data_IF_565349450705
#
_entry.id   IF_565349450705
#
_cell.length_a   1.000
_cell.length_b   1.000
_cell.length_c   1.000
_cell.angle_alpha   90.00
_cell.angle_beta   90.00
_cell.angle_gamma   90.00
#
_symmetry.space_group_name_H-M   'P 1'
#
loop_
_entity.id
_entity.type
_entity.pdbx_description
1 polymer ?
#
# COMPACT_ATOMS: atom_id res chain seq x y z
N UNK A 1 44.76 43.82 -0.07
CA UNK A 1 44.71 42.64 1.32
C UNK A 1 45.74 41.22 0.36
N UNK A 2 45.95 41.19 0.03
CA UNK A 2 46.80 40.68 -0.66
C UNK A 2 48.36 40.55 -0.26
N UNK A 3 49.09 41.99 -0.05
CA UNK A 3 50.28 42.00 0.34
C UNK A 3 51.31 41.63 2.17
N UNK A 4 50.24 41.33 3.04
CA UNK A 4 50.16 40.32 3.89
C UNK A 4 50.12 39.08 4.23
N UNK A 5 49.87 38.38 2.98
CA UNK A 5 50.42 36.97 3.40
C UNK A 5 51.23 36.19 2.51
N UNK A 6 52.00 37.00 2.14
CA UNK A 6 53.38 36.97 1.06
C UNK A 6 54.72 36.95 2.78
N UNK A 7 54.21 38.09 3.56
CA UNK A 7 55.42 38.30 4.55
C UNK A 7 55.27 36.95 5.73
N UNK A 8 54.37 36.23 5.78
CA UNK A 8 54.21 35.16 6.34
C UNK A 8 54.45 33.48 6.11
N UNK A 9 54.92 33.93 4.78
CA UNK A 9 55.49 32.80 4.33
C UNK A 9 56.91 32.34 4.36
N UNK A 10 57.30 33.46 4.20
CA UNK A 10 59.05 33.35 4.21
C UNK A 10 59.58 33.20 5.71
N UNK A 11 58.78 32.47 6.69
CA UNK A 11 59.80 32.69 7.57
C UNK A 11 59.33 30.88 8.56
N UNK A 12 58.35 30.36 7.49
CA UNK A 12 58.55 29.10 7.95
C UNK A 12 59.21 27.84 7.32
N UNK A 13 59.77 26.89 8.37
CA UNK A 13 60.89 26.05 7.92
C UNK A 13 60.47 25.27 6.83
N UNK A 14 60.83 24.94 5.81
CA UNK A 14 60.22 23.79 4.47
C UNK A 14 59.27 22.46 5.02
N UNK A 15 59.99 21.55 6.37
CA UNK A 15 59.26 21.22 6.91
C UNK A 15 57.95 21.09 7.51
N UNK A 16 57.47 22.52 7.82
CA UNK A 16 56.17 23.12 8.47
C UNK A 16 55.30 23.01 7.10
N UNK A 17 56.03 23.55 6.26
CA UNK A 17 55.13 24.44 4.59
C UNK A 17 54.51 22.65 4.41
N UNK A 18 55.65 21.71 4.44
CA UNK A 18 55.42 20.07 3.93
C UNK A 18 54.30 19.77 4.85
N UNK A 19 54.48 19.69 5.90
CA UNK A 19 52.94 19.17 7.37
C UNK A 19 52.43 19.93 6.95
N UNK A 20 51.64 20.86 6.26
CA UNK A 20 50.51 21.74 6.22
C UNK A 20 50.21 20.88 4.93
N UNK A 21 50.99 21.18 4.03
CA UNK A 21 50.28 20.32 2.61
C UNK A 21 50.06 18.80 2.63
N UNK A 22 50.63 18.23 3.39
CA UNK A 22 50.27 16.59 3.79
C UNK A 22 48.61 16.60 4.39
N UNK A 23 48.54 17.50 5.68
CA UNK A 23 47.34 17.70 6.47
C UNK A 23 46.16 18.26 5.16
N UNK A 24 46.43 19.02 4.46
CA UNK A 24 45.47 19.09 3.15
C UNK A 24 45.63 18.26 2.38
N UNK A 25 46.38 17.52 2.00
CA UNK A 25 45.56 16.04 1.25
C UNK A 25 45.35 15.14 2.17
N UNK A 26 45.13 15.02 3.50
CA UNK A 26 44.31 14.24 4.21
C UNK A 26 43.12 14.59 3.94
N UNK A 27 42.49 15.77 4.53
CA UNK A 27 41.16 16.17 4.33
C UNK A 27 40.41 15.94 3.04
N UNK A 28 41.00 16.23 1.78
CA UNK A 28 40.73 15.96 0.51
C UNK A 28 40.44 14.31 -0.29
N UNK A 29 41.24 13.64 1.07
CA UNK A 29 40.68 12.17 0.47
C UNK A 29 39.77 11.37 1.12
N UNK A 30 38.85 12.52 2.31
CA UNK A 30 37.74 11.77 3.03
C UNK A 30 36.50 12.01 2.20
N UNK A 31 36.56 12.51 1.43
CA UNK A 31 34.99 12.75 0.92
C UNK A 31 34.71 11.95 -0.73
N UNK A 32 35.11 10.62 -0.98
CA UNK A 32 34.80 9.87 -1.68
C UNK A 32 33.48 8.89 -0.65
N UNK A 33 32.80 9.73 -0.92
CA UNK A 33 30.99 9.17 -0.90
C UNK A 33 31.18 7.93 -1.71
N UNK A 34 31.46 6.67 -0.97
CA UNK A 34 31.37 5.36 -1.66
C UNK A 34 29.93 5.04 -2.48
N UNK A 35 29.43 5.86 -2.99
CA UNK A 35 28.70 5.54 -4.45
C UNK A 35 28.32 4.48 -4.58
N UNK A 36 27.37 3.17 -3.68
CA UNK A 36 26.81 2.03 -4.23
C UNK A 36 26.92 1.89 -5.65
N UNK A 37 27.65 1.08 -6.44
CA UNK A 37 27.39 0.62 -7.58
C UNK A 37 26.31 0.05 -8.13
N UNK A 38 25.59 -0.94 -6.89
CA UNK A 38 24.10 -1.53 -7.09
C UNK A 38 23.28 -0.89 -6.01
N UNK A 39 22.04 -0.50 -6.79
CA UNK A 39 20.88 0.20 -5.93
C UNK A 39 20.40 -0.58 -5.26
N UNK A 40 20.47 -0.12 -3.87
CA UNK A 40 19.60 -1.29 -2.57
C UNK A 40 17.97 -0.32 -2.28
N UNK A 41 17.04 -1.42 -2.57
CA UNK A 41 15.67 -0.92 -2.55
C UNK A 41 15.28 -1.31 -0.94
N UNK A 42 14.63 -0.77 -0.16
CA UNK A 42 13.98 -0.93 0.80
C UNK A 42 12.46 -1.76 0.62
N UNK A 43 12.66 -3.02 0.86
CA UNK A 43 10.67 -2.88 0.25
C UNK A 43 9.84 -3.43 1.55
N UNK A 44 8.77 -2.62 2.37
CA UNK A 44 8.46 -2.86 3.65
C UNK A 44 6.73 -3.14 3.38
N UNK A 45 6.87 -4.62 4.07
CA UNK A 45 5.26 -4.85 4.20
C UNK A 45 4.66 -4.20 5.75
N UNK A 46 3.75 -3.96 5.71
CA UNK A 46 2.90 -3.72 7.24
C UNK A 46 2.41 -4.67 8.23
N UNK A 47 2.14 -6.16 7.09
CA UNK A 47 1.89 -7.50 7.91
C UNK A 47 2.01 -8.30 6.73
N UNK A 48 1.54 -9.60 6.91
CA UNK A 48 1.43 -10.49 5.92
C UNK A 48 0.23 -11.33 5.68
N UNK A 49 -0.04 -10.62 4.36
CA UNK A 49 -1.33 -10.98 3.76
C UNK A 49 -1.29 -11.56 2.49
N UNK A 50 -2.09 -13.31 2.14
CA UNK A 50 -1.74 -13.60 1.06
C UNK A 50 -2.54 -12.55 -0.12
N UNK A 51 -3.21 -11.66 0.13
CA UNK A 51 -4.15 -10.92 -1.11
C UNK A 51 -3.33 -9.68 -1.49
N UNK A 52 -2.38 -9.54 -0.80
CA UNK A 52 -1.60 -7.97 -1.18
C UNK A 52 -0.12 -8.47 -1.24
N UNK A 53 0.74 -9.40 -1.02
CA UNK A 53 1.12 -10.30 -1.55
C UNK A 53 2.15 -10.19 -3.55
N UNK A 54 0.93 -10.17 -4.02
CA UNK A 54 1.06 -10.18 -5.55
C UNK A 54 1.32 -8.57 -6.04
N UNK A 55 1.32 -7.32 -4.53
CA UNK A 55 1.79 -6.41 -5.56
C UNK A 55 3.75 -6.21 -4.98
N UNK A 56 3.89 -6.79 -4.16
CA UNK A 56 5.86 -6.83 -4.02
C UNK A 56 5.79 -7.91 -5.43
N UNK A 57 5.39 -8.88 -5.76
CA UNK A 57 5.53 -9.74 -7.12
C UNK A 57 5.63 -9.43 -8.34
N UNK A 58 4.62 -8.26 -8.42
CA UNK A 58 4.32 -7.72 -9.74
C UNK A 58 5.42 -6.40 -9.77
N UNK A 59 5.74 -5.34 -8.68
CA UNK A 59 7.04 -4.68 -8.56
C UNK A 59 8.32 -5.20 -8.93
N UNK A 60 8.42 -6.32 -7.86
CA UNK A 60 9.61 -6.91 -8.54
C UNK A 60 10.15 -7.55 -10.00
N UNK A 61 8.85 -7.77 -10.53
CA UNK A 61 8.69 -8.43 -12.33
C UNK A 61 8.72 -6.90 -12.83
N UNK A 62 8.26 -6.05 -12.15
CA UNK A 62 8.64 -5.01 -13.43
C UNK A 62 9.95 -3.88 -13.16
N UNK A 63 11.02 -4.74 -12.02
CA UNK A 63 12.16 -3.65 -12.26
C UNK A 63 13.03 -5.09 -12.94
N UNK A 64 12.94 -6.47 -12.36
CA UNK A 64 13.31 -7.03 -13.61
C UNK A 64 12.70 -6.25 -15.72
N UNK A 65 12.27 -6.55 -15.97
CA UNK A 65 11.48 -6.28 -17.01
C UNK A 65 12.56 -5.22 -17.35
N UNK A 66 12.74 -4.29 -16.80
CA UNK A 66 13.60 -3.08 -16.93
C UNK A 66 14.81 -2.87 -16.90
N UNK A 67 15.50 -4.25 -16.09
CA UNK A 67 17.05 -4.36 -16.47
C UNK A 67 16.93 -4.72 -14.84
N UNK A 68 16.82 -4.62 -13.85
CA UNK A 68 16.87 -4.34 -12.18
C UNK A 68 16.25 -5.97 -11.82
N UNK A 69 17.79 -6.67 -11.66
CA UNK A 69 17.34 -7.79 -10.72
C UNK A 69 18.66 -8.31 -9.89
N UNK A 70 17.91 -9.10 -9.16
CA UNK A 70 18.97 -9.62 -8.04
C UNK A 70 19.71 -10.78 -8.53
N UNK A 71 19.18 -11.59 -9.53
CA UNK A 71 19.40 -12.81 -10.26
C UNK A 71 20.95 -12.50 -11.25
N UNK A 72 21.05 -10.67 -11.74
CA UNK A 72 22.06 -10.23 -12.44
C UNK A 72 22.81 -9.37 -11.38
N UNK A 73 22.56 -9.09 -10.28
CA UNK A 73 23.20 -8.28 -9.46
C UNK A 73 22.74 -6.73 -9.97
N UNK A 74 21.82 -6.33 -10.60
CA UNK A 74 21.60 -4.99 -10.81
C UNK A 74 20.96 -4.33 -9.80
N UNK A 75 20.06 -4.88 -9.19
CA UNK A 75 19.63 -4.26 -7.88
C UNK A 75 19.75 -5.33 -6.47
N UNK A 76 19.67 -4.87 -5.08
CA UNK A 76 19.80 -5.28 -3.52
C UNK A 76 18.49 -5.00 -3.28
N UNK A 77 16.75 -5.79 -2.58
CA UNK A 77 16.00 -5.78 -2.45
C UNK A 77 15.88 -6.16 -0.80
N UNK A 78 16.19 -5.14 -0.04
CA UNK A 78 16.07 -5.80 1.61
C UNK A 78 14.69 -5.53 1.97
N UNK A 79 13.69 -6.68 1.54
CA UNK A 79 12.49 -7.07 2.20
C UNK A 79 12.21 -6.99 3.68
N UNK A 80 11.62 -6.54 4.45
CA UNK A 80 11.42 -6.68 5.83
C UNK A 80 9.40 -6.69 5.88
N UNK A 81 9.46 -7.34 6.60
CA UNK A 81 7.76 -7.12 6.84
C UNK A 81 7.66 -6.95 8.91
N UNK A 82 6.82 -6.01 8.92
CA UNK A 82 6.46 -5.38 10.20
C UNK A 82 5.38 -6.42 11.11
N UNK A 83 5.19 -7.11 10.68
CA UNK A 83 4.14 -8.43 11.72
C UNK A 83 2.78 -7.68 12.16
N UNK A 84 2.12 -6.41 11.47
CA UNK A 84 1.52 -6.18 12.22
C UNK A 84 1.62 -5.14 13.40
N UNK A 85 3.07 -4.78 13.37
CA UNK A 85 3.49 -4.10 14.55
C UNK A 85 3.86 -2.95 14.49
N UNK A 86 3.20 -1.54 14.77
CA UNK A 86 3.49 -0.04 14.34
C UNK A 86 5.17 0.08 14.75
N UNK A 87 5.59 -0.59 15.56
CA UNK A 87 6.79 -0.37 16.53
C UNK A 87 7.88 -0.63 15.54
N UNK A 88 7.43 -2.08 15.26
CA UNK A 88 8.58 -2.90 14.46
C UNK A 88 8.68 -2.06 12.49
N UNK A 89 7.24 -1.36 12.30
CA UNK A 89 6.76 -0.60 11.34
C UNK A 89 8.34 0.44 11.16
N UNK A 90 8.08 1.10 12.24
CA UNK A 90 8.52 2.23 12.54
C UNK A 90 10.23 1.96 12.68
N UNK A 91 10.75 0.99 13.73
CA UNK A 91 12.46 0.65 13.03
C UNK A 91 12.13 -0.18 11.92
N UNK A 92 11.65 -0.71 11.12
CA UNK A 92 12.05 -0.93 9.86
C UNK A 92 12.05 0.41 9.10
N UNK A 93 11.49 1.38 8.61
CA UNK A 93 11.75 2.41 8.24
C UNK A 93 12.62 3.25 8.59
N UNK A 94 13.19 3.24 9.50
CA UNK A 94 14.31 3.75 10.44
C UNK A 94 15.58 3.76 10.06
N UNK A 95 15.41 1.99 9.73
CA UNK A 95 17.00 1.04 9.61
C UNK A 95 16.78 1.22 7.82
N UNK A 96 15.90 1.59 7.30
CA UNK A 96 15.67 1.88 5.58
C UNK A 96 16.95 2.96 5.11
N UNK A 97 16.07 4.26 6.58
CA UNK A 97 17.22 5.13 5.93
C UNK A 97 18.37 5.32 6.45
N UNK A 98 19.03 4.37 7.80
CA UNK A 98 20.37 4.46 8.33
C UNK A 98 21.12 3.79 7.20
N UNK A 99 20.65 2.50 6.51
CA UNK A 99 21.68 2.20 5.22
C UNK A 99 21.04 3.04 4.09
N UNK A 100 20.45 4.18 4.04
CA UNK A 100 20.91 5.26 2.82
C UNK A 100 20.39 4.63 1.78
N UNK A 101 19.09 3.63 1.71
CA UNK A 101 18.86 2.77 0.53
C UNK A 101 18.27 3.80 -0.74
N UNK A 102 18.58 3.42 -1.84
CA UNK A 102 17.70 4.51 -2.87
C UNK A 102 17.10 4.71 -2.90
N UNK A 103 15.73 4.20 -2.75
CA UNK A 103 14.01 3.71 -2.48
C UNK A 103 13.51 3.22 -1.79
N UNK A 104 12.70 3.68 -1.16
CA UNK A 104 11.57 2.63 -0.34
C UNK A 104 10.50 2.36 -1.13
N UNK A 105 10.19 0.79 -1.08
CA UNK A 105 9.02 0.60 -1.22
C UNK A 105 7.93 -0.22 -0.53
N UNK A 106 6.90 0.26 -0.32
CA UNK A 106 5.84 -0.09 0.65
C UNK A 106 4.45 -0.50 0.20
N UNK A 107 3.82 -1.47 1.04
CA UNK A 107 2.56 -2.00 0.85
C UNK A 107 2.10 -2.53 2.58
N UNK A 108 0.61 -2.31 2.21
CA UNK A 108 -0.01 -1.54 2.32
C UNK A 108 -0.44 -0.02 2.78
N UNK A 109 -1.13 0.82 3.01
CA UNK A 109 -1.51 2.14 3.37
C UNK A 109 -0.69 2.69 4.38
N UNK A 110 -0.77 1.98 5.91
CA UNK A 110 0.21 2.21 7.02
C UNK A 110 1.69 2.04 6.77
N UNK A 111 2.09 1.29 6.26
CA UNK A 111 3.56 1.33 5.56
C UNK A 111 3.88 2.50 4.76
N UNK A 112 3.04 2.84 3.84
CA UNK A 112 3.01 4.31 2.97
C UNK A 112 2.70 5.61 4.06
N UNK A 113 2.18 5.44 4.75
CA UNK A 113 2.22 6.58 5.53
C UNK A 113 3.52 6.63 6.31
N UNK A 114 4.15 5.36 7.15
CA UNK A 114 5.23 5.45 7.86
C UNK A 114 6.17 6.18 7.39
N UNK A 115 6.48 5.73 6.08
CA UNK A 115 7.46 6.13 5.17
C UNK A 115 7.62 7.31 4.43
N UNK A 116 6.64 7.94 4.18
CA UNK A 116 6.41 9.14 3.70
C UNK A 116 6.70 9.66 5.06
N UNK A 117 6.41 9.89 6.17
CA UNK A 117 6.72 10.72 7.61
C UNK A 117 7.94 10.87 7.81
N UNK A 118 8.25 9.68 8.22
CA UNK A 118 9.82 9.77 8.34
C UNK A 118 11.09 10.35 7.38
N UNK A 119 10.75 9.73 6.17
CA UNK A 119 11.66 10.60 5.23
C UNK A 119 10.77 11.94 3.97
N UNK A 120 11.63 12.75 3.63
CA UNK A 120 11.48 13.54 3.21
C UNK A 120 12.76 13.37 1.69
N UNK A 121 13.50 12.82 2.13
CA UNK A 121 15.28 12.67 0.84
C UNK A 121 14.62 11.59 0.42
N UNK A 122 14.75 10.72 1.04
CA UNK A 122 14.85 9.07 0.28
C UNK A 122 13.08 9.27 -0.70
N UNK A 123 12.77 8.80 -2.10
CA UNK A 123 11.75 8.52 -2.70
C UNK A 123 11.12 7.22 -1.96
N UNK A 124 9.82 7.25 -1.69
CA UNK A 124 8.82 6.65 -1.53
C UNK A 124 7.75 6.07 -2.68
N UNK A 125 8.21 4.64 -2.78
CA UNK A 125 6.89 3.89 -3.96
C UNK A 125 5.48 3.26 -3.14
N UNK A 126 4.57 4.14 -3.36
CA UNK A 126 3.61 3.39 -2.63
C UNK A 126 2.97 2.02 -3.51
N UNK A 127 2.47 1.15 -2.77
CA UNK A 127 1.58 0.41 -3.37
C UNK A 127 0.25 0.03 -2.67
N UNK A 128 -0.79 -0.31 -3.25
CA UNK A 128 -2.18 -0.78 -2.73
C UNK A 128 -2.61 0.44 -1.53
N UNK A 129 -2.44 1.48 -2.23
CA UNK A 129 -2.58 2.86 -1.28
C UNK A 129 -3.99 3.23 -1.66
N UNK A 130 -4.26 4.03 -0.96
CA UNK A 130 -5.33 5.31 -1.32
C UNK A 130 -4.95 6.82 -1.83
N UNK A 131 -5.45 7.64 -2.70
CA UNK A 131 -5.00 8.89 -2.46
C UNK A 131 -4.31 9.74 -1.83
N UNK A 132 -2.94 10.29 -1.84
CA UNK A 132 -2.59 11.27 -0.68
C UNK A 132 -3.52 12.39 0.02
N UNK A 133 -4.58 12.38 -0.75
CA UNK A 133 -5.90 13.24 0.22
C UNK A 133 -6.09 11.72 1.23
N UNK A 134 -6.49 10.87 1.11
CA UNK A 134 -7.30 9.71 2.03
C UNK A 134 -6.11 9.10 2.60
N UNK A 135 -4.77 9.68 2.08
CA UNK A 135 -3.82 8.98 3.60
C UNK A 135 -3.83 10.33 4.74
N UNK A 136 -4.16 11.36 4.07
CA UNK A 136 -3.89 12.64 5.54
C UNK A 136 -2.38 13.37 5.03
N UNK A 137 -1.53 12.88 4.11
CA UNK A 137 -0.99 13.41 3.95
C UNK A 137 -0.42 14.27 2.81
N UNK A 138 -1.39 15.32 2.79
CA UNK A 138 -1.53 16.71 2.22
C UNK A 138 -1.66 18.23 2.99
N UNK A 139 -0.31 18.73 3.21
CA UNK A 139 -0.17 19.80 3.94
C UNK A 139 -1.28 21.05 3.87
N UNK A 140 -1.38 22.04 4.77
CA UNK A 140 -2.51 22.85 4.85
C UNK A 140 -2.93 23.49 3.44
N UNK A 141 -1.59 23.65 2.53
CA UNK A 141 -2.16 24.38 0.99
C UNK A 141 -2.44 23.00 0.10
N UNK A 142 -3.18 21.93 0.89
CA UNK A 142 -3.01 20.70 -0.39
C UNK A 142 -2.46 20.02 -1.32
N UNK A 143 -0.80 20.56 -0.82
CA UNK A 143 0.22 20.18 -1.51
C UNK A 143 0.81 18.49 -1.06
N UNK A 144 0.87 18.13 -1.91
CA UNK A 144 1.30 16.66 -1.79
C UNK A 144 2.99 16.40 -1.18
N UNK A 145 3.45 15.67 -0.40
CA UNK A 145 4.92 15.08 -0.30
C UNK A 145 5.30 15.27 -1.62
N UNK A 146 6.96 15.41 -1.70
CA UNK A 146 7.26 15.61 -2.78
C UNK A 146 8.42 14.27 -2.96
N UNK A 147 8.38 13.31 -2.22
CA UNK A 147 8.91 12.07 -2.09
C UNK A 147 8.27 10.56 -2.27
N UNK A 148 7.00 11.36 -2.56
CA UNK A 148 5.65 10.14 -3.06
C UNK A 148 5.37 10.28 -4.48
N UNK A 149 5.68 8.93 -4.52
CA UNK A 149 4.89 8.25 -5.80
C UNK A 149 4.44 7.09 -6.00
N UNK A 150 4.58 5.96 -6.74
CA UNK A 150 3.54 4.70 -7.46
C UNK A 150 2.25 5.18 -7.39
N UNK A 151 1.62 3.85 -7.16
CA UNK A 151 0.24 3.65 -7.72
C UNK A 151 -0.99 4.09 -6.81
N UNK A 152 -1.59 4.50 -6.92
CA UNK A 152 -2.42 4.94 -6.03
C UNK A 152 -4.27 4.49 -6.25
N UNK A 153 -5.25 4.94 -5.19
CA UNK A 153 -6.62 4.21 -5.58
C UNK A 153 -7.39 5.35 -4.94
N UNK A 154 -8.15 5.47 -5.36
CA UNK A 154 -9.23 6.64 -4.71
C UNK A 154 -10.55 5.62 -4.68
N UNK A 155 -11.71 6.03 -3.53
CA UNK A 155 -12.68 5.24 -3.72
C UNK A 155 -13.89 4.95 -4.36
N UNK A 156 -13.58 5.57 -5.84
CA UNK A 156 -14.85 5.60 -6.79
C UNK A 156 -15.36 4.07 -6.87
N UNK A 157 -14.08 3.42 -7.02
CA UNK A 157 -14.79 1.89 -7.82
C UNK A 157 -14.99 0.80 -6.62
N UNK A 158 -15.49 1.14 -5.47
CA UNK A 158 -16.09 0.86 -4.58
C UNK A 158 -17.69 0.56 -4.59
N UNK A 159 -18.21 1.75 -5.13
CA UNK A 159 -19.42 2.08 -6.02
C UNK A 159 -20.29 0.68 -6.33
N UNK A 160 -19.27 0.35 -7.34
CA UNK A 160 -19.51 -0.63 -8.68
C UNK A 160 -19.32 -1.70 -7.84
N UNK A 161 -18.05 -2.25 -6.93
CA UNK A 161 -18.50 -3.38 -6.39
C UNK A 161 -20.04 -3.51 -5.19
N UNK A 162 -20.03 -2.65 -4.68
CA UNK A 162 -21.06 -2.19 -4.10
C UNK A 162 -22.49 -2.69 -4.86
N UNK A 163 -22.09 -2.24 -5.80
CA UNK A 163 -23.52 -2.71 -6.70
C UNK A 163 -23.81 -3.53 -7.57
N UNK A 164 -22.96 -4.88 -7.06
CA UNK A 164 -23.04 -6.24 -7.67
C UNK A 164 -23.89 -6.78 -6.42
N UNK A 165 -23.93 -6.37 -5.53
CA UNK A 165 -24.73 -7.38 -4.43
C UNK A 165 -26.41 -7.16 -4.88
N UNK A 166 -27.13 -6.04 -5.11
CA UNK A 166 -28.78 -6.26 -6.06
C UNK A 166 -28.68 -6.70 -6.97
N UNK A 167 -27.77 -7.08 -7.59
CA UNK A 167 -27.55 -7.58 -9.20
C UNK A 167 -27.85 -8.98 -9.15
N UNK A 168 -27.36 -9.44 -7.78
CA UNK A 168 -26.66 -11.04 -7.57
C UNK A 168 -28.10 -11.38 -6.96
N UNK A 169 -28.08 -10.55 -5.77
CA UNK A 169 -29.24 -11.07 -5.03
C UNK A 169 -30.72 -10.71 -4.47
N UNK A 170 -31.37 -11.34 -3.61
CA UNK A 170 -32.88 -10.63 -4.07
C UNK A 170 -32.58 -10.83 -2.14
N UNK A 171 -33.22 -9.95 -1.45
CA UNK A 171 -33.67 -9.95 -0.34
C UNK A 171 -34.07 -11.37 0.54
N UNK A 172 -34.19 -11.56 1.62
CA UNK A 172 -34.68 -12.88 2.37
C UNK A 172 -35.94 -12.56 2.36
N UNK A 173 -36.33 -10.87 3.39
CA UNK A 173 -37.43 -10.08 2.99
C UNK A 173 -37.73 -8.85 3.04
N UNK A 174 -38.35 -8.09 2.36
CA UNK A 174 -38.31 -6.76 2.82
C UNK A 174 -37.42 -6.00 1.65
N UNK A 175 -37.09 -5.65 2.49
CA UNK A 175 -35.76 -4.29 1.65
C UNK A 175 -34.08 -5.29 1.79
N UNK A 176 -33.53 -4.91 0.71
CA UNK A 176 -32.45 -5.86 1.14
C UNK A 176 -31.45 -4.93 2.17
N UNK A 177 -30.98 -5.65 3.08
CA UNK A 177 -30.07 -5.46 4.41
C UNK A 177 -28.50 -6.47 4.18
N UNK A 178 -27.87 -4.87 3.98
CA UNK A 178 -26.39 -5.48 3.80
C UNK A 178 -25.35 -4.79 5.09
N UNK A 179 -24.88 -6.01 5.70
CA UNK A 179 -23.80 -5.51 6.41
C UNK A 179 -22.27 -5.28 6.23
N UNK A 180 -21.88 -3.87 7.19
CA UNK A 180 -20.28 -4.20 7.11
C UNK A 180 -19.39 -3.55 8.46
N UNK A 181 -18.44 -4.24 8.53
CA UNK A 181 -17.42 -3.93 9.26
C UNK A 181 -16.37 -2.81 9.07
N UNK A 182 -15.95 -1.59 9.83
CA UNK A 182 -15.14 -0.59 9.50
C UNK A 182 -14.18 -0.19 10.84
N UNK A 183 -12.62 0.08 10.24
CA UNK A 183 -12.09 0.78 11.66
C UNK A 183 -12.34 2.34 11.35
N UNK A 184 -12.57 2.66 12.66
CA UNK A 184 -12.41 4.16 13.08
C UNK A 184 -11.36 4.74 12.82
N UNK A 185 -10.31 4.22 13.06
CA UNK A 185 -9.10 4.66 12.99
C UNK A 185 -8.25 5.38 12.29
N UNK A 186 -8.77 4.38 10.80
CA UNK A 186 -8.29 4.52 9.92
C UNK A 186 -9.64 5.56 8.81
N UNK A 187 -8.66 6.80 8.18
CA UNK A 187 -9.88 8.08 7.56
C UNK A 187 -10.20 7.29 6.82
N UNK A 188 -9.37 6.22 5.65
CA UNK A 188 -10.37 6.32 4.56
C UNK A 188 -11.24 4.94 4.37
N UNK A 189 -11.30 3.96 5.59
CA UNK A 189 -12.08 3.33 6.32
C UNK A 189 -13.37 3.80 6.41
N UNK A 190 -13.17 4.87 7.22
CA UNK A 190 -14.33 6.04 7.40
C UNK A 190 -14.99 6.63 6.53
N UNK A 191 -14.14 7.12 5.46
CA UNK A 191 -14.75 7.45 4.07
C UNK A 191 -15.13 6.38 3.28
N UNK A 192 -14.79 5.55 2.99
CA UNK A 192 -15.47 4.21 2.75
C UNK A 192 -16.50 3.95 2.58
N UNK A 193 -17.06 3.77 4.04
CA UNK A 193 -18.03 3.53 5.00
C UNK A 193 -19.07 4.60 4.98
N UNK A 194 -18.76 5.75 4.93
CA UNK A 194 -19.69 6.88 4.63
C UNK A 194 -20.40 7.04 3.05
N UNK A 195 -19.04 6.22 2.36
CA UNK A 195 -19.55 6.53 0.59
C UNK A 195 -20.85 5.59 0.35
N UNK A 196 -20.65 4.12 0.64
CA UNK A 196 -21.43 3.19 1.34
C UNK A 196 -22.74 3.57 1.46
N UNK A 197 -22.87 4.12 2.74
CA UNK A 197 -23.56 4.63 3.27
C UNK A 197 -24.71 5.68 2.13
N UNK A 198 -24.11 6.24 1.29
CA UNK A 198 -24.54 7.09 0.46
C UNK A 198 -25.46 6.59 -0.53
N UNK A 199 -24.35 5.19 -1.10
CA UNK A 199 -24.82 4.18 -2.28
C UNK A 199 -26.12 3.55 -1.90
N UNK A 200 -25.99 2.84 -0.68
CA UNK A 200 -26.82 2.12 0.09
C UNK A 200 -28.05 2.85 -0.04
N UNK A 201 -28.44 4.32 0.83
CA UNK A 201 -29.22 5.24 -0.01
C UNK A 201 -30.14 5.30 -1.09
N UNK A 202 -28.89 5.50 -1.92
CA UNK A 202 -29.29 5.23 -3.60
C UNK A 202 -29.95 4.25 -4.01
N UNK A 203 -29.81 3.16 -3.91
CA UNK A 203 -30.37 1.91 -4.05
C UNK A 203 -30.98 1.29 -3.06
N UNK A 204 -31.60 2.19 -2.19
CA UNK A 204 -32.67 1.73 -1.33
C UNK A 204 -32.68 0.39 -0.57
N UNK A 205 -31.30 -0.20 -0.14
CA UNK A 205 -30.31 -1.11 0.41
C UNK A 205 -30.53 -0.42 1.84
N UNK A 206 -31.03 -1.27 2.99
CA UNK A 206 -30.34 -1.16 4.64
C UNK A 206 -29.03 -1.40 4.53
N UNK A 207 -27.96 -0.42 5.38
CA UNK A 207 -27.14 -0.62 5.64
C UNK A 207 -26.73 -0.72 6.88
N UNK A 208 -26.68 -2.07 7.40
CA UNK A 208 -25.65 -2.40 9.12
C UNK A 208 -24.25 -2.21 9.09
N UNK A 209 -23.50 -0.97 9.86
CA UNK A 209 -21.88 -1.07 9.78
C UNK A 209 -21.96 -1.01 11.32
N UNK A 210 -20.66 -1.52 12.13
CA UNK A 210 -20.43 -1.58 13.03
C UNK A 210 -18.58 -1.43 13.19
N UNK A 211 -18.20 -0.78 14.16
CA UNK A 211 -16.85 -0.73 14.31
C UNK A 211 -16.29 -2.10 14.50
N UNK A 212 -14.94 -2.03 13.60
CA UNK A 212 -14.12 -3.26 14.18
C UNK A 212 -12.70 -2.50 14.09
N UNK A 213 -12.31 -1.96 15.40
CA UNK A 213 -11.00 -1.17 15.49
C UNK A 213 -9.61 -2.40 15.83
N UNK A 214 -9.72 -3.56 15.93
CA UNK A 214 -9.47 -4.80 15.82
C UNK A 214 -9.64 -5.97 15.55
N UNK A 215 -8.74 -6.45 14.76
CA UNK A 215 -8.82 -7.98 13.94
C UNK A 215 -8.91 -9.09 15.07
N UNK A 216 -8.67 -8.59 16.13
CA UNK A 216 -9.06 -9.66 17.74
C UNK A 216 -10.45 -9.35 17.96
N UNK A 217 -11.21 -8.66 17.72
CA UNK A 217 -12.69 -8.12 18.39
C UNK A 217 -13.38 -8.72 17.04
N UNK A 218 -12.82 -9.56 16.20
CA UNK A 218 -13.56 -9.66 14.73
C UNK A 218 -14.43 -10.68 14.66
N UNK A 219 -14.53 -11.65 15.52
CA UNK A 219 -15.33 -13.02 15.84
C UNK A 219 -16.58 -11.93 16.37
N UNK A 220 -16.36 -11.28 17.74
CA UNK A 220 -17.65 -10.95 18.22
C UNK A 220 -18.85 -9.76 17.55
N UNK A 221 -18.01 -9.31 16.88
CA UNK A 221 -17.92 -7.79 15.96
C UNK A 221 -19.13 -8.48 14.56
N UNK A 222 -18.51 -9.40 13.99
CA UNK A 222 -19.31 -10.18 13.17
C UNK A 222 -20.48 -10.75 13.44
N UNK A 223 -20.60 -11.50 14.50
CA UNK A 223 -21.10 -12.30 15.30
C UNK A 223 -22.47 -11.38 15.28
N UNK A 224 -22.21 -10.37 16.11
CA UNK A 224 -23.52 -9.06 16.62
C UNK A 224 -23.82 -8.66 15.27
N UNK A 225 -23.04 -8.15 14.17
CA UNK A 225 -23.71 -7.84 12.53
C UNK A 225 -24.45 -9.08 12.38
N UNK A 226 -24.69 -10.11 12.33
CA UNK A 226 -24.83 -11.66 12.09
C UNK A 226 -26.48 -11.33 12.45
N UNK A 227 -25.96 -10.88 13.92
CA UNK A 227 -27.76 -10.80 14.59
C UNK A 227 -28.43 -9.99 14.00
N UNK A 228 -28.18 -9.01 12.78
CA UNK A 228 -29.30 -7.97 13.01
C UNK A 228 -29.74 -8.66 11.38
N UNK A 229 -29.56 -10.09 11.32
CA UNK A 229 -30.37 -10.65 10.25
C UNK A 229 -30.08 -9.94 8.41
N UNK A 230 -28.73 -9.40 8.39
CA UNK A 230 -28.32 -8.81 7.27
C UNK A 230 -28.44 -10.16 6.10
N UNK A 231 -28.50 -9.61 4.91
CA UNK A 231 -28.69 -11.00 3.24
C UNK A 231 -27.32 -11.14 3.31
N UNK A 232 -26.48 -9.98 3.24
CA UNK A 232 -25.21 -9.96 2.61
C UNK A 232 -24.16 -9.44 3.58
N UNK A 233 -22.99 -9.54 3.65
CA UNK A 233 -21.65 -8.55 3.90
C UNK A 233 -20.69 -8.05 3.17
N UNK A 234 -20.28 -6.98 3.26
CA UNK A 234 -19.41 -6.27 2.73
C UNK A 234 -18.19 -5.86 3.10
N UNK A 235 -17.22 -6.65 2.65
CA UNK A 235 -15.96 -6.15 2.72
C UNK A 235 -15.31 -4.62 2.36
N UNK A 236 -14.91 -3.76 3.21
CA UNK A 236 -14.38 -3.02 2.47
C UNK A 236 -12.67 -2.92 2.39
N UNK A 237 -12.59 -2.11 2.19
CA UNK A 237 -10.87 -1.59 1.56
C UNK A 237 -9.94 -1.27 3.13
N UNK A 238 -10.05 -2.06 4.20
CA UNK A 238 -9.72 -1.32 5.09
C UNK A 238 -8.97 -2.62 5.73
N UNK A 239 -7.60 -2.10 6.25
CA UNK A 239 -6.57 -3.10 6.73
C UNK A 239 -6.78 -3.73 8.00
N UNK A 240 -7.64 -3.14 8.76
CA UNK A 240 -8.38 -4.57 9.61
C UNK A 240 -9.30 -5.82 9.56
N UNK A 241 -10.33 -5.30 8.23
CA UNK A 241 -10.74 -6.18 7.72
C UNK A 241 -10.16 -7.26 7.14
N UNK A 242 -8.93 -6.62 6.46
CA UNK A 242 -7.88 -7.53 5.32
C UNK A 242 -7.69 -8.78 6.40
N UNK A 243 -7.38 -8.23 7.54
CA UNK A 243 -6.21 -9.14 8.65
C UNK A 243 -7.18 -9.82 9.20
N UNK A 244 -8.52 -9.36 9.54
CA UNK A 244 -9.57 -10.31 9.98
C UNK A 244 -10.38 -11.25 8.68
N UNK A 245 -10.23 -11.65 7.62
CA UNK A 245 -11.03 -12.10 6.79
C UNK A 245 -11.58 -13.31 6.66
N UNK A 246 -10.42 -14.43 7.01
CA UNK A 246 -10.78 -15.53 7.37
C UNK A 246 -11.93 -15.92 8.81
N UNK A 247 -11.75 -14.81 9.92
CA UNK A 247 -12.93 -14.92 10.80
C UNK A 247 -14.16 -14.48 10.40
N UNK A 248 -14.33 -13.16 9.52
CA UNK A 248 -15.46 -12.82 9.05
C UNK A 248 -16.07 -13.76 8.09
N UNK A 249 -15.39 -14.25 7.21
CA UNK A 249 -15.96 -15.13 6.44
C UNK A 249 -16.50 -16.64 6.91
N UNK A 250 -15.98 -16.69 7.96
CA UNK A 250 -15.92 -18.48 8.36
C UNK A 250 -17.82 -17.67 9.42
N UNK A 251 -17.78 -16.51 10.32
CA UNK A 251 -19.41 -16.58 10.75
C UNK A 251 -20.42 -16.54 9.89
N UNK A 252 -19.93 -15.52 8.90
CA UNK A 252 -20.64 -15.03 7.71
C UNK A 252 -21.39 -16.59 7.19
N UNK A 253 -20.49 -17.92 6.51
CA UNK A 253 -20.53 -19.28 6.32
C UNK A 253 -21.51 -20.15 7.43
N UNK A 254 -21.48 -19.37 8.14
CA UNK A 254 -22.35 -20.12 9.75
C UNK A 254 -23.26 -19.96 9.57
N UNK A 255 -23.90 -18.99 9.05
CA UNK A 255 -24.92 -18.18 9.13
C UNK A 255 -25.66 -17.86 7.82
N UNK A 256 -25.02 -18.64 6.89
CA UNK A 256 -25.33 -18.88 5.38
C UNK A 256 -25.63 -16.71 5.05
N UNK A 257 -24.89 -16.35 5.47
CA UNK A 257 -24.45 -14.68 4.45
C UNK A 257 -23.62 -14.68 4.00
N UNK A 258 -23.53 -14.73 2.41
CA UNK A 258 -22.92 -14.21 1.57
C UNK A 258 -21.57 -12.86 1.81
N UNK A 259 -20.74 -13.16 1.28
CA UNK A 259 -19.57 -11.93 1.46
C UNK A 259 -18.84 -11.34 -0.08
N UNK A 260 -19.67 -9.98 -0.03
CA UNK A 260 -18.88 -9.61 -0.97
C UNK A 260 -17.75 -8.42 -0.88
N UNK A 261 -17.13 -7.74 -1.62
CA UNK A 261 -15.97 -7.30 -1.39
C UNK A 261 -15.81 -6.10 -3.02
N UNK A 262 -14.51 -5.38 -2.88
CA UNK A 262 -14.12 -4.39 -3.69
C UNK A 262 -12.50 -5.05 -3.86
N UNK A 263 -12.49 -5.76 -2.85
CA UNK A 263 -10.66 -6.04 -2.88
C UNK A 263 -10.75 -7.52 -3.94
N UNK A 264 -10.04 -7.62 -5.08
CA UNK A 264 -9.71 -8.84 -6.14
C UNK A 264 -9.36 -9.89 -4.85
N UNK A 265 -8.40 -9.05 -4.40
CA UNK A 265 -7.84 -10.18 -3.45
C UNK A 265 -7.97 -10.94 -2.40
N UNK A 266 -9.02 -10.71 -2.06
CA UNK A 266 -10.28 -10.92 -0.86
C UNK A 266 -11.11 -12.01 -1.67
N UNK A 267 -11.60 -12.26 -2.74
CA UNK A 267 -12.46 -13.22 -3.45
C UNK A 267 -11.76 -14.42 -3.59
N UNK A 268 -10.46 -14.97 -3.75
CA UNK A 268 -9.66 -15.84 -2.75
C UNK A 268 -9.69 -16.28 -1.78
N UNK A 269 -9.82 -15.62 -0.38
CA UNK A 269 -9.84 -15.67 0.85
C UNK A 269 -11.65 -15.84 1.20
N UNK A 270 -12.32 -16.17 0.00
CA UNK A 270 -13.55 -16.63 0.45
C UNK A 270 -14.94 -15.46 0.45
N UNK A 271 -14.52 -14.33 -0.10
CA UNK A 271 -15.90 -13.82 -0.61
C UNK A 271 -16.55 -13.97 -1.91
N UNK A 272 -17.36 -13.89 -2.49
CA UNK A 272 -18.40 -14.26 -3.58
C UNK A 272 -17.69 -13.46 -5.12
N UNK A 273 -17.71 -12.17 -4.69
CA UNK A 273 -17.68 -11.33 -5.98
C UNK A 273 -16.70 -10.22 -5.33
N UNK A 274 -16.23 -9.91 -6.41
CA UNK A 274 -15.78 -8.59 -6.40
C UNK A 274 -15.48 -7.92 -8.10
N UNK A 275 -15.28 -6.52 -7.73
CA UNK A 275 -14.87 -5.74 -8.99
C UNK A 275 -13.77 -4.42 -8.56
N UNK A 276 -12.15 -5.08 -8.32
CA UNK A 276 -11.07 -4.08 -7.77
C UNK A 276 -10.42 -4.31 -8.68
N UNK A 277 -9.27 -3.83 -8.00
CA UNK A 277 -7.73 -3.69 -8.76
C UNK A 277 -7.12 -4.54 -8.53
N UNK A 278 -6.86 -5.20 -9.91
CA UNK A 278 -5.71 -6.54 -10.06
C UNK A 278 -4.27 -5.83 -8.84
N UNK A 279 -4.17 -6.56 -7.96
CA UNK A 279 -3.28 -6.31 -6.90
C UNK A 279 -1.59 -6.08 -7.44
N UNK A 280 -0.95 -7.57 -8.05
CA UNK A 280 -0.05 -7.70 -9.01
C UNK A 280 0.47 -6.31 -9.93
N UNK A 281 -0.36 -5.73 -11.01
CA UNK A 281 -0.91 -5.18 -12.02
C UNK A 281 -0.10 -3.89 -11.10
N UNK A 282 -1.02 -3.47 -9.74
CA UNK A 282 -0.90 -2.32 -9.23
C UNK A 282 0.40 -1.89 -8.61
N UNK A 283 1.20 -3.29 -8.32
CA UNK A 283 2.30 -2.97 -7.78
C UNK A 283 3.47 -3.59 -8.99
N UNK A 284 2.91 -3.72 -9.99
CA UNK A 284 3.56 -3.80 -11.35
C UNK A 284 4.07 -2.50 -12.05
N UNK A 285 2.66 -1.41 -12.27
CA UNK A 285 2.70 -0.55 -12.22
C UNK A 285 3.38 0.71 -11.19
N UNK A 286 3.61 0.66 -10.47
CA UNK A 286 4.59 1.43 -9.14
C UNK A 286 5.81 0.70 -9.86
N UNK A 287 6.28 -0.62 -9.39
CA UNK A 287 7.80 -1.11 -10.04
C UNK A 287 8.42 -0.52 -11.40
N UNK A 288 7.25 0.03 -12.22
CA UNK A 288 7.63 0.98 -13.78
C UNK A 288 8.45 2.01 -13.14
N UNK A 289 7.85 2.76 -12.28
CA UNK A 289 7.80 4.06 -12.08
C UNK A 289 9.15 4.27 -11.30
N UNK A 290 9.24 2.92 -10.41
CA UNK A 290 10.79 2.87 -9.44
C UNK A 290 12.18 2.28 -10.40
N UNK A 291 11.69 1.62 -11.29
CA UNK A 291 12.52 1.18 -12.33
C UNK A 291 13.25 2.53 -13.18
N UNK A 292 11.97 3.05 -13.52
CA UNK A 292 12.36 4.53 -14.08
C UNK A 292 13.58 5.43 -13.36
N UNK A 293 12.94 5.84 -12.22
CA UNK A 293 14.05 6.60 -10.96
C UNK A 293 15.14 5.48 -10.85
N UNK A 294 15.58 4.37 -10.84
CA UNK A 294 16.49 3.87 -10.73
C UNK A 294 17.54 3.91 -11.81
N UNK A 295 17.20 4.10 -12.86
CA UNK A 295 17.42 4.52 -14.81
C UNK A 295 18.39 6.16 -14.54
N UNK A 296 17.45 6.92 -14.05
CA UNK A 296 17.86 8.82 -14.66
C UNK A 296 18.23 9.18 -12.86
N UNK A 297 18.04 8.52 -12.12
CA UNK A 297 18.47 8.88 -10.74
C UNK A 297 17.56 9.98 -10.35
N UNK A 298 15.94 10.78 -10.98
CA UNK A 298 15.45 11.67 -11.39
C UNK A 298 14.37 11.43 -10.83
N UNK A 299 13.35 11.83 -10.17
CA UNK A 299 12.36 11.78 -9.78
C UNK A 299 11.74 13.00 -10.58
N UNK A 300 11.57 13.79 -11.57
CA UNK A 300 11.50 14.60 -12.68
C UNK A 300 10.53 13.87 -13.49
N UNK A 301 9.27 14.20 -13.62
CA UNK A 301 8.48 13.90 -13.99
C UNK A 301 7.57 13.22 -13.71
N UNK A 302 7.34 12.14 -12.42
CA UNK A 302 7.03 11.12 -11.71
C UNK A 302 6.09 11.82 -10.82
N UNK A 303 4.89 11.04 -10.86
CA UNK A 303 3.91 11.41 -9.63
C UNK A 303 2.91 10.36 -9.10
N UNK A 304 2.34 10.28 -7.97
CA UNK A 304 1.13 9.59 -8.14
C UNK A 304 0.51 9.09 -9.27
N UNK A 305 0.38 7.83 -9.58
CA UNK A 305 -0.81 7.45 -10.39
C UNK A 305 -2.39 6.36 -10.22
N UNK A 306 -3.06 6.95 -10.67
CA UNK A 306 -4.39 5.97 -10.29
C UNK A 306 -3.66 4.38 -10.92
N UNK A 307 -4.42 3.34 -10.14
CA UNK A 307 -4.52 1.91 -10.86
C UNK A 307 -4.93 1.87 -12.40
N UNK A 308 -4.26 1.28 -12.96
CA UNK A 308 -5.29 1.19 -14.59
C UNK A 308 -5.98 -0.29 -14.75
N UNK A 309 -5.22 -1.13 -14.06
CA UNK A 309 -6.15 -2.36 -14.03
C UNK A 309 -6.99 -3.08 -12.80
N UNK A 310 -8.43 -3.07 -13.45
CA UNK A 310 -9.33 -3.32 -12.47
C UNK A 310 -9.43 -4.73 -12.94
N UNK A 311 -10.38 -5.91 -12.34
CA UNK A 311 -11.14 -6.82 -12.65
C UNK A 311 -12.27 -7.29 -12.24
N UNK A 312 -13.55 -7.85 -12.69
CA UNK A 312 -14.62 -8.45 -11.75
C UNK A 312 -14.51 -9.99 -11.56
N UNK A 313 -14.04 -10.15 -10.98
CA UNK A 313 -13.80 -11.98 -10.29
C UNK A 313 -14.69 -12.59 -9.22
N UNK A 314 -14.68 -13.48 -9.27
CA UNK A 314 -15.46 -13.83 -8.38
C UNK A 314 -15.05 -15.77 -8.36
N UNK A 315 -15.50 -16.42 -6.81
CA UNK A 315 -14.91 -17.72 -6.10
C UNK A 315 -16.30 -18.46 -6.62
N UNK A 316 -16.06 -19.34 -7.84
CA UNK A 316 -16.77 -20.16 -8.02
C UNK A 316 -17.77 -21.75 -7.32
N UNK A 317 -16.92 -21.56 -5.66
CA UNK A 317 -16.70 -22.43 -4.64
C UNK A 317 -17.63 -21.76 -3.87
N UNK A 318 -17.61 -20.38 -3.68
CA UNK A 318 -18.80 -19.58 -3.05
C UNK A 318 -20.05 -19.52 -3.34
N UNK A 319 -19.89 -19.02 -5.16
CA UNK A 319 -21.17 -18.90 -5.54
C UNK A 319 -21.84 -19.80 -5.87
N UNK A 320 -21.18 -21.01 -5.98
CA UNK A 320 -21.96 -22.48 -5.71
C UNK A 320 -22.60 -22.73 -4.60
N UNK A 321 -21.77 -22.54 -3.09
CA UNK A 321 -22.19 -22.71 -1.98
C UNK A 321 -23.57 -21.49 -1.46
N UNK A 322 -23.38 -20.49 -2.38
CA UNK A 322 -24.81 -19.68 -2.04
C UNK A 322 -25.79 -19.70 -3.16
N UNK A 323 -25.54 -20.59 -3.98
CA UNK A 323 -26.74 -20.74 -5.27
C UNK A 323 -26.54 -19.62 -5.50
N UNK A 324 -25.52 -18.65 -5.90
CA UNK A 324 -25.43 -17.67 -6.78
C UNK A 324 -24.98 -17.30 -8.14
N UNK A 325 -26.30 -17.44 -9.16
CA UNK A 325 -25.79 -16.91 -10.96
C UNK A 325 -24.65 -15.63 -11.09
N UNK A 326 -23.30 -16.57 -11.66
CA UNK A 326 -22.29 -15.52 -12.12
C UNK A 326 -22.75 -14.81 -13.33
N UNK A 327 -22.56 -13.39 -13.91
CA UNK A 327 -22.64 -12.90 -14.95
C UNK A 327 -21.39 -13.38 -15.80
N UNK A 328 -21.30 -13.62 -16.83
CA UNK A 328 -20.51 -14.00 -17.94
C UNK A 328 -18.80 -13.08 -18.28
N UNK A 329 -18.96 -11.86 -17.41
CA UNK A 329 -18.23 -10.34 -17.52
C UNK A 329 -17.41 -10.94 -16.35
N UNK A 330 -17.25 -11.44 -14.92
CA UNK A 330 -16.91 -12.44 -13.89
C UNK A 330 -15.43 -13.34 -14.72
N UNK A 331 -14.53 -13.44 -13.98
CA UNK A 331 -13.26 -14.34 -14.00
C UNK A 331 -13.39 -15.16 -12.85
N UNK A 332 -13.06 -16.17 -13.41
CA UNK A 332 -12.79 -17.09 -11.95
C UNK A 332 -11.69 -16.86 -11.08
N UNK A 333 -11.58 -16.36 -10.04
CA UNK A 333 -10.48 -16.82 -9.10
C UNK A 333 -10.01 -18.70 -9.23
N UNK A 334 -8.76 -18.21 -9.40
CA UNK A 334 -7.79 -19.74 -8.89
C UNK A 334 -7.99 -20.34 -7.55
#
# INVERSE_FOLDING_TARGET
>A
MCLHLFAYLSGMKIRSVLALLLLSAVIVSCNKTNKRTIPLIGFVDAFEDASLAPARTGFVEALKKNGFSEDTRTVKIDYRNAQGSPATLTQIVNYFISEKVDLIATCPTVSSIAAVQRTKTIPVFVTVSPTVKLMNLEDERGKRPVNLFGTVEDLNYIDTSFDIIPTLLKPISGKLTVGMVYDQSEPQSVLAKNRIQERAGKLNINLVSLPLNSSADAQLVTESLLGKKIDAFFALPDNTVFTAMETIVKNCDQKHVPVFTSEAGLVQRGAVAAFGADIYQWGYQTGVQAAQFLKTHSTKGLQPEFVKVRKRVYNPAQAKKYNITIPSNFEAVK
#
